data_IF_584450989645
#
_entry.id   IF_584450989645
#
_cell.length_a   1.000
_cell.length_b   1.000
_cell.length_c   1.000
_cell.angle_alpha   90.00
_cell.angle_beta   90.00
_cell.angle_gamma   90.00
#
_symmetry.space_group_name_H-M   'P 1'
#
loop_
_entity.id
_entity.type
_entity.pdbx_description
1 polymer ?
#
# COMPACT_ATOMS: atom_id res chain seq x y z
N UNK A 1 -3.92 -16.16 -2.90
CA UNK A 1 -5.08 -16.23 -2.59
C UNK A 1 -5.51 -15.11 -1.98
N UNK A 2 -7.19 -14.99 -1.99
CA UNK A 2 -7.86 -14.04 -1.09
C UNK A 2 -7.11 -13.38 0.27
N UNK A 3 -6.97 -14.87 0.77
CA UNK A 3 -6.07 -14.77 2.39
C UNK A 3 -5.00 -14.77 2.61
N UNK A 4 -4.64 -14.80 1.81
CA UNK A 4 -2.93 -14.22 1.21
C UNK A 4 -2.90 -12.61 1.67
N UNK A 5 -3.57 -12.67 0.73
CA UNK A 5 -3.39 -10.43 0.30
C UNK A 5 -3.96 -9.91 1.42
N UNK A 6 -5.44 -10.83 2.01
CA UNK A 6 -5.67 -10.08 3.25
C UNK A 6 -4.65 -10.03 4.44
N UNK A 7 -3.73 -10.97 4.48
CA UNK A 7 -2.63 -11.33 5.85
C UNK A 7 -2.04 -10.38 5.34
N UNK A 8 -0.99 -9.94 3.98
CA UNK A 8 -0.45 -9.19 3.59
C UNK A 8 -0.46 -7.66 3.95
N UNK A 9 -1.31 -7.15 3.62
CA UNK A 9 -2.32 -5.95 3.98
C UNK A 9 -2.64 -5.59 5.47
N UNK A 10 -2.55 -6.46 6.18
CA UNK A 10 -3.59 -6.84 7.33
C UNK A 10 -4.98 -6.17 7.82
N UNK A 11 -5.56 -6.55 6.49
CA UNK A 11 -7.10 -6.56 6.00
C UNK A 11 -7.90 -7.86 6.71
N UNK A 12 -8.79 -7.94 6.86
CA UNK A 12 -10.02 -9.02 7.38
C UNK A 12 -10.27 -9.49 5.74
N UNK A 13 -10.40 -11.14 6.15
CA UNK A 13 -10.69 -11.88 4.58
C UNK A 13 -12.02 -11.47 4.64
N UNK A 14 -13.05 -11.08 5.71
CA UNK A 14 -14.24 -10.11 5.36
C UNK A 14 -14.40 -9.84 4.74
N UNK A 15 -13.67 -8.97 4.65
CA UNK A 15 -13.79 -7.43 4.09
C UNK A 15 -13.35 -7.51 2.45
N UNK A 16 -12.48 -8.33 2.30
CA UNK A 16 -12.11 -8.75 0.75
C UNK A 16 -12.52 -9.45 0.39
N UNK A 17 -13.29 -10.19 0.96
CA UNK A 17 -14.48 -10.89 0.30
C UNK A 17 -15.59 -10.49 -0.15
N UNK A 18 -15.84 -9.28 0.48
CA UNK A 18 -16.91 -8.10 0.64
C UNK A 18 -16.77 -7.59 -1.23
N UNK A 19 -15.38 -7.42 -1.51
CA UNK A 19 -14.78 -6.21 -2.21
C UNK A 19 -14.76 -7.22 -3.28
N UNK A 20 -14.42 -8.45 -3.16
CA UNK A 20 -14.34 -9.47 -4.49
C UNK A 20 -15.66 -9.50 -4.95
N UNK A 21 -16.48 -9.51 -4.62
CA UNK A 21 -18.22 -10.06 -4.83
C UNK A 21 -19.18 -9.10 -5.53
N UNK A 22 -18.43 -7.71 -4.93
CA UNK A 22 -19.29 -6.39 -6.38
C UNK A 22 -18.49 -5.76 -6.98
N UNK A 23 -17.05 -6.78 -7.63
CA UNK A 23 -16.08 -6.44 -8.60
C UNK A 23 -15.27 -7.43 -9.21
N UNK A 24 -15.42 -7.44 -10.11
CA UNK A 24 -14.84 -8.70 -11.23
C UNK A 24 -13.54 -8.64 -10.99
N UNK A 25 -12.77 -10.14 -11.54
CA UNK A 25 -11.29 -10.50 -11.18
C UNK A 25 -10.62 -9.20 -11.59
N UNK A 26 -10.70 -8.19 -12.68
CA UNK A 26 -9.62 -7.14 -12.79
C UNK A 26 -10.03 -6.41 -12.18
N UNK A 27 -11.44 -5.66 -11.41
CA UNK A 27 -11.73 -4.81 -10.84
C UNK A 27 -11.50 -4.85 -9.46
N UNK A 28 -11.28 -6.27 -8.95
CA UNK A 28 -10.29 -6.77 -7.28
C UNK A 28 -9.10 -6.46 -7.44
N UNK A 29 -8.10 -6.80 -8.56
CA UNK A 29 -6.78 -6.38 -8.72
C UNK A 29 -6.23 -4.90 -8.31
N UNK A 30 -7.54 -4.20 -9.08
CA UNK A 30 -6.63 -2.75 -9.24
C UNK A 30 -7.41 -2.32 -7.56
N UNK A 31 -8.88 -2.89 -6.94
CA UNK A 31 -8.46 -2.55 -5.74
C UNK A 31 -7.81 -2.78 -4.73
N UNK A 32 -7.25 -4.02 -4.90
CA UNK A 32 -5.96 -4.49 -4.14
C UNK A 32 -4.89 -3.54 -4.09
N UNK A 33 -4.43 -3.11 -5.49
CA UNK A 33 -3.96 -2.35 -5.35
C UNK A 33 -3.75 -0.94 -4.74
N UNK A 34 -5.06 -0.07 -4.68
CA UNK A 34 -5.73 0.59 -4.01
C UNK A 34 -5.27 0.64 -3.06
N UNK A 35 -5.63 -0.56 -2.11
CA UNK A 35 -5.96 -0.63 -0.65
C UNK A 35 -4.45 -1.03 -0.38
N UNK A 36 -3.53 -1.32 -1.05
CA UNK A 36 -2.02 -1.63 -0.61
C UNK A 36 -1.15 -0.29 -0.71
N UNK A 37 -1.36 1.00 -1.33
CA UNK A 37 -0.87 1.88 -2.23
C UNK A 37 -1.43 3.48 -0.34
N UNK A 38 -2.96 2.59 -0.15
CA UNK A 38 -3.03 3.51 0.33
C UNK A 38 -2.87 3.36 1.81
N UNK A 39 -2.31 1.85 2.12
CA UNK A 39 -1.81 2.00 3.57
C UNK A 39 -0.54 1.94 3.38
N UNK A 40 0.30 1.89 2.24
CA UNK A 40 1.84 2.34 2.40
C UNK A 40 1.96 3.87 2.21
N UNK A 41 0.80 4.78 2.07
CA UNK A 41 0.89 6.08 2.49
C UNK A 41 0.78 6.57 3.81
N UNK A 42 -0.26 5.93 4.63
CA UNK A 42 -0.40 5.92 5.96
C UNK A 42 0.97 5.51 6.81
N UNK A 43 1.16 4.66 6.11
CA UNK A 43 2.87 4.14 6.85
C UNK A 43 3.81 5.45 6.43
N UNK A 44 4.07 5.90 5.34
CA UNK A 44 4.92 6.79 4.65
C UNK A 44 5.25 8.22 6.16
N UNK A 45 4.13 8.33 6.84
CA UNK A 45 3.68 9.19 6.96
C UNK A 45 4.74 9.23 8.43
N UNK A 46 4.85 7.99 9.02
CA UNK A 46 5.22 7.55 9.98
C UNK A 46 6.73 7.41 10.00
N UNK A 47 7.67 8.40 10.34
CA UNK A 47 9.28 8.29 10.59
C UNK A 47 9.89 7.20 10.87
N UNK A 48 9.27 6.59 11.61
CA UNK A 48 9.33 4.99 12.21
C UNK A 48 9.84 3.94 11.63
N UNK A 49 9.15 3.78 10.62
CA UNK A 49 8.97 3.24 9.52
C UNK A 49 9.97 3.67 7.89
N UNK A 50 10.90 2.45 7.94
CA UNK A 50 11.69 2.51 6.81
C UNK A 50 10.47 2.00 5.22
N UNK A 51 10.92 2.97 4.00
CA UNK A 51 10.38 2.50 2.80
C UNK A 51 10.72 0.94 2.52
N UNK A 52 11.50 0.30 2.93
CA UNK A 52 11.59 -0.90 2.00
C UNK A 52 10.78 -2.08 2.82
N UNK A 53 10.98 -1.58 4.74
CA UNK A 53 9.73 -2.35 5.59
C UNK A 53 8.57 -2.11 5.06
N UNK A 54 7.71 -0.99 5.08
CA UNK A 54 7.05 -0.77 4.21
C UNK A 54 6.65 -1.59 3.11
N UNK A 55 7.04 -1.61 2.19
CA UNK A 55 6.83 -2.51 1.38
C UNK A 55 6.94 -3.56 1.03
N UNK A 56 7.81 -4.54 2.19
CA UNK A 56 6.78 -5.75 2.75
C UNK A 56 5.71 -5.90 3.18
N UNK A 57 5.63 -5.03 3.96
CA UNK A 57 4.27 -4.68 4.91
C UNK A 57 2.82 -4.57 3.80
N UNK A 58 2.96 -3.99 3.16
CA UNK A 58 2.04 -4.05 2.04
C UNK A 58 1.84 -5.13 0.92
N UNK A 59 2.65 -6.17 0.94
CA UNK A 59 2.51 -6.79 0.46
C UNK A 59 3.87 -7.41 -0.50
N UNK A 60 4.24 -6.42 -1.17
CA UNK A 60 5.62 -6.39 -2.18
C UNK A 60 6.27 -7.32 -1.57
N UNK A 61 7.68 -8.57 -2.73
CA UNK A 61 8.35 -8.95 -2.21
C UNK A 61 9.90 -8.27 -2.41
N UNK A 62 9.66 -7.07 -3.39
CA UNK A 62 10.79 -6.57 -3.75
C UNK A 62 10.57 -4.66 -3.87
N UNK A 63 11.30 -4.22 -2.59
CA UNK A 63 11.10 -2.62 -2.68
C UNK A 63 11.62 -1.82 -4.11
N UNK A 64 11.97 -2.23 -5.11
CA UNK A 64 12.10 -1.82 -6.22
C UNK A 64 10.62 -1.39 -6.83
N UNK A 65 9.90 -2.97 -6.70
CA UNK A 65 8.88 -3.32 -7.60
C UNK A 65 8.02 -2.30 -6.51
N UNK A 66 7.81 -2.08 -4.89
CA UNK A 66 6.70 -1.40 -4.65
C UNK A 66 7.06 0.00 -5.13
N UNK A 67 8.27 0.43 -4.61
CA UNK A 67 8.23 1.83 -5.36
C UNK A 67 7.77 2.52 -6.65
N UNK A 68 8.36 1.36 -7.40
CA UNK A 68 7.55 1.75 -9.38
C UNK A 68 6.29 1.85 -8.84
N UNK A 69 5.28 0.97 -8.49
CA UNK A 69 4.01 0.85 -8.16
C UNK A 69 3.56 2.33 -7.69
N UNK A 70 4.14 2.62 -6.48
CA UNK A 70 3.63 3.77 -5.72
C UNK A 70 3.59 4.75 -6.62
N UNK A 71 4.63 5.10 -7.10
CA UNK A 71 5.17 6.34 -8.36
C UNK A 71 4.08 6.52 -9.14
N UNK A 72 3.69 5.16 -9.55
CA UNK A 72 2.92 5.13 -10.99
C UNK A 72 1.38 5.46 -9.97
N UNK A 73 0.91 5.37 -9.03
CA UNK A 73 -0.23 5.16 -8.54
C UNK A 73 -0.84 6.30 -8.20
N UNK A 74 0.65 7.12 -7.50
CA UNK A 74 0.71 8.68 -6.88
C UNK A 74 1.28 9.55 -7.39
N UNK A 75 2.33 9.03 -8.18
CA UNK A 75 3.00 10.29 -9.54
C UNK A 75 4.43 10.97 -8.63
N UNK A 76 4.62 10.31 -7.20
CA UNK A 76 5.52 10.27 -6.78
C UNK A 76 6.40 9.46 -5.90
N UNK A 77 7.87 9.36 -5.98
CA UNK A 77 8.04 7.88 -5.64
C UNK A 77 7.54 8.11 -3.89
N UNK A 78 7.94 7.03 -3.40
CA UNK A 78 7.94 6.95 -1.77
C UNK A 78 8.72 7.69 -0.87
N UNK A 79 9.63 7.78 -1.09
CA UNK A 79 10.83 9.01 -0.59
C UNK A 79 10.13 10.49 -0.97
N UNK A 80 9.68 10.81 -2.45
CA UNK A 80 8.83 11.84 -2.35
C UNK A 80 7.97 12.25 -1.57
N UNK A 81 6.98 11.63 -1.64
CA UNK A 81 5.38 11.22 -1.04
C UNK A 81 6.29 11.35 0.87
N UNK A 82 7.00 10.76 0.91
CA UNK A 82 7.39 11.14 2.87
C UNK A 82 7.77 12.50 2.74
N UNK A 83 8.41 13.13 2.07
CA UNK A 83 9.21 14.28 2.27
C UNK A 83 8.17 15.54 2.41
N UNK A 84 6.93 15.31 1.24
CA UNK A 84 5.79 16.07 1.01
C UNK A 84 5.07 15.50 2.63
N UNK A 85 4.63 14.88 2.70
CA UNK A 85 3.96 14.62 4.12
C UNK A 85 4.72 14.93 5.48
N UNK A 86 5.81 14.73 5.61
CA UNK A 86 6.56 14.83 6.95
C UNK A 86 5.95 16.22 7.31
N UNK A 87 5.43 15.50 8.62
CA UNK A 87 4.92 16.89 9.29
C UNK A 87 5.75 17.44 10.13
N UNK A 88 6.31 17.64 10.45
CA UNK A 88 6.90 17.54 11.53
C UNK A 88 6.75 18.71 12.05
N UNK A 89 6.68 18.52 12.37
CA UNK A 89 6.48 18.95 12.05
C UNK A 89 6.75 20.03 12.59
N UNK A 90 7.00 20.46 12.81
CA UNK A 90 7.53 20.63 12.92
C UNK A 90 7.08 21.33 13.02
N UNK A 91 6.83 21.68 13.31
CA UNK A 91 6.35 22.60 13.49
C UNK A 91 6.00 22.86 13.47
#
# INVERSE_FOLDING_TARGET
TLSEAAARVNLSPNYLSRIFREKSESGFSELLTQIRMKKAAELLCDISYKAYEIAYQVGYDNPKNFSRAFKQYYSVSPKEFRSQNERIDNK
#
